data_IF_802767107740
#
_entry.id   IF_802767107740
#
_cell.length_a   1.000
_cell.length_b   1.000
_cell.length_c   1.000
_cell.angle_alpha   90.00
_cell.angle_beta   90.00
_cell.angle_gamma   90.00
#
_symmetry.space_group_name_H-M   'P 1'
#
loop_
_entity.id
_entity.type
_entity.pdbx_description
1 polymer ?
#
# COMPACT_ATOMS: atom_id res chain seq x y z
N UNK A 1 8.04 -2.76 -33.38
CA UNK A 1 6.53 -2.61 -33.06
C UNK A 1 5.54 -3.28 -32.34
N UNK A 2 5.40 -3.89 -30.83
CA UNK A 2 4.77 -4.57 -30.41
C UNK A 2 3.62 -3.60 -29.79
N UNK A 3 2.34 -4.00 -29.91
CA UNK A 3 1.27 -3.38 -29.42
C UNK A 3 0.70 -3.41 -27.89
N UNK A 4 0.65 -2.21 -27.43
CA UNK A 4 0.18 -2.17 -26.69
C UNK A 4 -1.10 -2.63 -26.20
N UNK A 5 -1.34 -4.13 -25.65
CA UNK A 5 -2.87 -4.65 -25.17
C UNK A 5 -3.39 -3.41 -24.10
N UNK A 6 -4.41 -2.83 -24.16
CA UNK A 6 -5.12 -1.37 -23.65
C UNK A 6 -6.05 -2.61 -23.04
N UNK A 7 -6.36 -2.66 -21.85
CA UNK A 7 -7.41 -3.03 -21.51
C UNK A 7 -8.46 -2.49 -21.38
N UNK A 8 -9.75 -3.02 -22.52
CA UNK A 8 -10.52 -1.94 -22.30
C UNK A 8 -12.04 -2.22 -21.67
N UNK A 9 -12.15 -0.80 -21.28
CA UNK A 9 -13.09 -0.25 -20.20
C UNK A 9 -14.58 -1.17 -20.51
N UNK A 10 -14.56 -2.32 -19.74
CA UNK A 10 -16.22 -2.33 -20.13
C UNK A 10 -17.31 -1.45 -19.82
N UNK A 11 -18.00 -1.10 -19.88
CA UNK A 11 -19.36 -0.20 -19.22
C UNK A 11 -20.59 -0.88 -18.68
N UNK A 12 -20.27 -1.12 -17.34
CA UNK A 12 -21.39 -0.93 -16.62
C UNK A 12 -22.72 -0.28 -16.92
N UNK A 13 -23.48 -1.06 -17.14
CA UNK A 13 -25.44 -0.78 -16.97
C UNK A 13 -25.55 -0.62 -15.58
N UNK A 14 -26.38 0.82 -16.21
CA UNK A 14 -26.39 0.99 -14.99
C UNK A 14 -28.16 0.92 -14.76
N UNK A 15 -28.70 -0.30 -14.08
CA UNK A 15 -29.67 -0.92 -13.26
C UNK A 15 -29.76 -1.31 -11.99
N UNK A 16 -29.03 -1.10 -10.78
CA UNK A 16 -30.03 -1.50 -9.19
C UNK A 16 -29.48 -0.87 -8.33
N UNK A 17 -30.63 -0.16 -8.07
CA UNK A 17 -30.43 0.69 -6.61
C UNK A 17 -31.36 -0.62 -5.91
N UNK A 18 -30.52 -1.06 -4.79
CA UNK A 18 -30.40 -1.78 -3.67
C UNK A 18 -29.59 -2.69 -3.55
N UNK A 19 -28.29 -1.83 -2.54
CA UNK A 19 -27.28 -1.96 -1.84
C UNK A 19 -26.12 -1.41 -1.46
N UNK A 20 -27.00 0.20 -1.19
CA UNK A 20 -26.58 1.25 -0.66
C UNK A 20 -26.03 0.91 0.83
N UNK A 21 -24.50 0.01 1.28
CA UNK A 21 -24.52 0.07 2.54
C UNK A 21 -22.95 -1.25 2.44
N UNK A 22 -22.08 -1.51 1.77
CA UNK A 22 -21.08 -1.74 1.78
C UNK A 22 -20.04 -1.58 0.23
N UNK A 23 -20.13 -0.80 -0.11
CA UNK A 23 -19.18 0.12 -1.20
C UNK A 23 -17.78 0.17 -0.81
N UNK A 24 -17.20 -0.90 -0.09
CA UNK A 24 -15.48 -0.73 0.27
C UNK A 24 -15.14 -0.73 -1.21
N UNK A 25 -15.11 0.73 -1.74
CA UNK A 25 -14.06 1.17 -2.67
C UNK A 25 -12.99 0.19 -2.52
N UNK A 26 -12.81 -1.08 -3.59
CA UNK A 26 -11.43 -1.33 -3.48
C UNK A 26 -10.36 -0.57 -4.31
N UNK A 27 -9.64 -0.41 -3.75
CA UNK A 27 -8.41 0.96 -4.47
C UNK A 27 -7.81 -0.23 -5.82
N UNK A 28 -7.83 0.44 -7.37
CA UNK A 28 -7.17 -0.27 -7.99
C UNK A 28 -5.68 -0.01 -7.68
N UNK A 29 -4.77 -1.14 -7.95
CA UNK A 29 -3.65 -1.29 -7.50
C UNK A 29 -2.81 -0.60 -8.70
N UNK A 30 -1.64 0.10 -8.15
CA UNK A 30 -0.53 0.41 -9.26
C UNK A 30 0.21 -1.04 -9.96
N UNK A 31 1.06 -1.27 -11.06
CA UNK A 31 2.21 -1.89 -11.47
C UNK A 31 1.65 -3.45 -11.11
N UNK A 32 0.41 -3.39 -12.28
CA UNK A 32 0.21 -5.22 -13.25
C UNK A 32 -0.17 -4.83 -14.27
N UNK A 33 0.05 -6.06 -14.31
CA UNK A 33 -0.22 -6.66 -16.52
C UNK A 33 -1.14 -7.72 -16.28
N UNK A 34 -2.49 -7.42 -17.56
CA UNK A 34 -3.27 -8.21 -17.44
C UNK A 34 -2.22 -9.91 -18.31
N UNK A 35 -3.14 -11.07 -17.82
CA UNK A 35 -2.94 -11.71 -18.66
C UNK A 35 -3.60 -12.93 -19.48
N UNK A 36 -3.67 -14.12 -19.84
CA UNK A 36 -4.63 -14.98 -20.28
C UNK A 36 -5.66 -15.62 -19.19
N UNK A 37 -6.97 -15.91 -19.43
CA UNK A 37 -7.60 -16.90 -18.28
C UNK A 37 -7.71 -16.12 -17.34
N UNK A 38 -8.09 -14.30 -17.67
CA UNK A 38 -8.51 -13.68 -16.32
C UNK A 38 -7.72 -13.27 -15.17
N UNK A 39 -6.38 -14.34 -15.14
CA UNK A 39 -5.05 -13.87 -14.69
C UNK A 39 -4.38 -12.24 -14.71
N UNK A 40 -3.64 -12.37 -13.54
CA UNK A 40 -2.71 -10.72 -13.56
C UNK A 40 -1.36 -11.14 -12.56
N UNK A 41 -0.43 -10.68 -13.52
CA UNK A 41 0.72 -10.60 -12.90
C UNK A 41 1.39 -9.50 -12.25
N UNK A 42 0.94 -9.27 -10.62
CA UNK A 42 1.78 -8.20 -10.27
C UNK A 42 3.04 -7.77 -10.63
N UNK A 43 3.52 -6.38 -10.77
CA UNK A 43 4.79 -6.17 -11.03
C UNK A 43 5.26 -5.09 -9.85
N UNK A 44 4.90 -5.14 -8.83
CA UNK A 44 5.04 -4.39 -7.13
C UNK A 44 6.51 -4.85 -7.13
N UNK A 45 6.39 -6.33 -6.23
CA UNK A 45 7.54 -6.37 -5.98
C UNK A 45 8.13 -8.12 -6.78
N UNK A 46 9.43 -8.10 -5.92
CA UNK A 46 10.35 -8.67 -6.97
C UNK A 46 9.67 -10.54 -6.48
N UNK A 47 8.40 -10.95 -6.13
CA UNK A 47 7.67 -12.15 -6.41
C UNK A 47 7.00 -12.08 -7.78
N UNK A 48 6.64 -11.14 -8.08
CA UNK A 48 6.01 -11.03 -9.21
C UNK A 48 4.98 -12.60 -9.61
N UNK A 49 3.98 -12.20 -8.21
CA UNK A 49 3.07 -13.03 -8.14
C UNK A 49 2.16 -13.01 -9.74
N UNK A 50 1.62 -14.36 -10.23
CA UNK A 50 0.81 -14.56 -10.96
C UNK A 50 -0.37 -14.66 -10.09
N UNK A 51 -1.61 -14.22 -10.29
CA UNK A 51 -2.42 -14.33 -9.63
C UNK A 51 -4.19 -14.34 -10.29
N UNK A 52 -4.83 -15.65 -10.02
CA UNK A 52 -5.77 -15.87 -10.78
C UNK A 52 -7.01 -15.33 -10.19
N UNK A 53 -7.81 -15.22 -11.08
CA UNK A 53 -9.23 -14.84 -10.61
C UNK A 53 -9.68 -15.20 -8.84
N UNK A 54 -10.36 -14.18 -8.66
CA UNK A 54 -10.77 -14.34 -6.78
C UNK A 54 -9.35 -14.78 -6.31
N UNK A 55 -8.74 -14.79 -6.27
CA UNK A 55 -7.26 -14.96 -5.56
C UNK A 55 -6.44 -14.03 -5.25
N UNK A 56 -5.47 -14.26 -4.13
CA UNK A 56 -4.28 -13.30 -3.52
C UNK A 56 -3.25 -12.98 -4.48
N UNK A 57 -2.25 -12.44 -4.05
CA UNK A 57 -0.76 -12.81 -4.29
C UNK A 57 -0.41 -13.17 -2.57
N UNK A 58 0.84 -13.81 -2.62
CA UNK A 58 1.64 -13.77 -1.66
C UNK A 58 1.33 -13.04 -0.36
N UNK A 59 1.86 -11.71 -0.82
CA UNK A 59 1.17 -10.58 0.80
C UNK A 59 -0.17 -10.44 1.05
N UNK A 60 -1.00 -11.58 0.43
CA UNK A 60 -2.77 -11.44 0.76
C UNK A 60 -3.30 -9.90 1.04
N UNK A 61 -2.65 -8.87 0.42
CA UNK A 61 -3.34 -7.57 0.49
C UNK A 61 -3.78 -7.39 -1.23
N UNK A 62 -3.03 -7.84 -2.07
CA UNK A 62 -3.65 -7.77 -3.52
C UNK A 62 -4.23 -8.98 -4.23
N UNK A 63 -5.33 -8.33 -4.10
CA UNK A 63 -6.51 -9.52 -4.80
C UNK A 63 -7.24 -9.13 -6.14
N UNK A 64 -6.64 -10.17 -7.23
CA UNK A 64 -7.41 -10.53 -8.46
C UNK A 64 -9.10 -10.55 -8.51
N UNK A 65 -9.54 -9.72 -8.99
CA UNK A 65 -11.14 -9.19 -9.52
C UNK A 65 -11.36 -9.63 -10.91
N UNK A 66 -11.94 -10.43 -11.61
CA UNK A 66 -12.48 -10.55 -13.16
C UNK A 66 -11.28 -9.78 -13.69
N UNK A 67 -10.26 -9.79 -13.80
CA UNK A 67 -8.60 -9.14 -14.27
C UNK A 67 -8.65 -8.10 -13.84
N UNK A 68 -8.82 -7.34 -12.50
CA UNK A 68 -8.28 -6.07 -11.70
C UNK A 68 -7.77 -6.60 -10.72
N UNK A 69 -6.51 -6.26 -10.75
CA UNK A 69 -5.80 -5.82 -9.33
C UNK A 69 -5.92 -5.25 -8.27
N UNK A 70 -6.59 -5.27 -7.30
CA UNK A 70 -6.96 -4.23 -5.90
C UNK A 70 -6.13 -4.34 -5.38
N UNK A 71 -5.75 -3.15 -4.14
CA UNK A 71 -5.12 -2.72 -3.17
C UNK A 71 -5.86 -2.82 -2.26
N UNK A 72 -6.25 -4.44 -0.95
CA UNK A 72 -7.16 -4.20 -0.18
C UNK A 72 -6.63 -3.74 1.12
N UNK A 73 -5.66 -2.98 1.33
CA UNK A 73 -5.19 -2.48 2.98
C UNK A 73 -5.44 -0.94 2.28
N UNK A 74 -5.22 -0.33 0.88
CA UNK A 74 -5.32 1.15 0.59
C UNK A 74 -6.36 1.64 1.76
N UNK A 75 -5.91 3.09 2.61
CA UNK A 75 -6.41 3.72 3.24
C UNK A 75 -7.22 3.23 4.85
N UNK A 76 -6.18 2.08 5.21
CA UNK A 76 -6.41 0.92 6.16
C UNK A 76 -5.30 0.87 7.18
N UNK A 77 -4.83 1.33 8.37
CA UNK A 77 -3.90 1.73 9.20
C UNK A 77 -3.99 0.81 10.03
N UNK A 78 -3.14 -0.35 10.23
CA UNK A 78 -2.36 -1.35 11.35
C UNK A 78 -2.29 -0.84 12.51
N UNK A 79 -1.27 0.44 12.14
CA UNK A 79 -0.43 0.81 13.10
C UNK A 79 -0.31 2.09 12.80
N UNK A 80 -0.09 2.84 13.93
CA UNK A 80 -0.60 4.69 13.72
C UNK A 80 0.47 4.76 15.31
N UNK A 81 1.41 5.70 14.59
CA UNK A 81 2.49 6.21 16.23
C UNK A 81 3.31 7.42 15.91
N UNK A 82 3.43 8.26 16.81
CA UNK A 82 4.19 9.27 16.90
C UNK A 82 5.58 8.48 17.42
N UNK A 83 6.66 8.43 16.53
CA UNK A 83 8.44 7.90 16.76
C UNK A 83 9.09 9.23 16.53
N UNK A 84 10.61 9.21 16.97
CA UNK A 84 11.82 9.72 16.79
C UNK A 84 12.01 9.49 15.56
N UNK A 85 12.87 10.35 14.63
CA UNK A 85 13.50 9.71 13.45
C UNK A 85 14.47 8.51 13.79
N UNK A 86 15.29 8.80 14.36
CA UNK A 86 16.20 7.43 14.91
C UNK A 86 15.79 6.24 15.20
N UNK A 87 14.82 6.00 15.57
CA UNK A 87 13.79 4.78 15.60
C UNK A 87 13.84 4.39 14.08
N UNK A 88 14.10 4.75 13.45
CA UNK A 88 13.93 4.70 11.75
C UNK A 88 15.28 4.37 11.08
N UNK A 89 16.14 3.61 11.94
CA UNK A 89 17.70 4.33 11.96
C UNK A 89 17.96 5.14 10.95
N UNK A 90 17.35 6.20 11.23
CA UNK A 90 18.00 7.49 10.25
C UNK A 90 18.59 8.89 10.93
N UNK A 91 19.83 8.20 12.10
CA UNK A 91 20.52 8.87 12.88
C UNK A 91 20.73 10.39 12.31
N UNK A 92 21.22 10.61 11.28
CA UNK A 92 21.77 11.66 10.84
C UNK A 92 21.04 12.44 10.01
N UNK A 93 19.65 11.84 9.53
CA UNK A 93 18.53 12.08 8.60
C UNK A 93 17.74 13.10 10.09
N UNK A 94 17.75 14.67 9.61
CA UNK A 94 16.98 15.46 10.81
C UNK A 94 16.81 14.92 11.95
N UNK A 95 17.73 14.95 12.65
CA UNK A 95 18.29 14.81 14.20
C UNK A 95 17.59 14.93 15.17
N UNK A 96 16.30 14.52 15.77
CA UNK A 96 15.77 14.85 17.06
C UNK A 96 14.18 15.61 16.22
N UNK A 97 14.15 14.64 14.97
CA UNK A 97 12.67 15.00 14.34
C UNK A 97 11.50 13.97 15.32
N UNK A 98 10.39 14.12 15.03
CA UNK A 98 9.29 13.39 14.93
C UNK A 98 8.73 13.01 13.86
N UNK A 99 8.49 12.13 13.45
CA UNK A 99 7.67 11.11 12.18
C UNK A 99 6.18 10.52 12.51
N UNK A 100 4.97 11.00 11.84
CA UNK A 100 4.29 9.94 12.22
C UNK A 100 4.14 8.32 11.26
N UNK A 101 4.44 7.28 12.34
CA UNK A 101 4.56 6.10 11.62
C UNK A 101 3.40 5.70 11.44
N UNK A 102 3.33 5.23 10.16
CA UNK A 102 2.06 4.51 9.68
C UNK A 102 2.76 3.02 8.56
N UNK A 103 1.70 1.95 9.01
CA UNK A 103 1.28 1.09 8.64
C UNK A 103 0.31 0.36 8.40
N UNK A 104 0.18 -0.48 6.96
CA UNK A 104 -1.10 -1.05 6.71
C UNK A 104 -0.88 -2.58 6.60
N UNK A 105 -1.89 -3.44 6.45
CA UNK A 105 -1.71 -4.79 6.99
C UNK A 105 -0.55 -5.71 5.45
N UNK A 106 -0.29 -6.65 6.07
CA UNK A 106 0.33 -7.66 4.81
C UNK A 106 1.71 -7.25 4.51
N UNK A 107 2.91 -8.27 4.08
CA UNK A 107 3.64 -8.30 4.12
C UNK A 107 4.27 -9.31 2.89
N UNK A 108 5.41 -9.05 2.15
CA UNK A 108 6.10 -9.78 0.78
C UNK A 108 7.20 -10.53 1.17
N UNK A 109 7.27 -10.81 2.53
CA UNK A 109 8.33 -11.54 3.52
C UNK A 109 7.49 -12.59 4.40
N UNK A 110 8.03 -13.55 5.07
CA UNK A 110 7.51 -14.47 6.07
C UNK A 110 8.79 -14.87 7.40
N UNK A 111 9.60 -13.56 7.46
CA UNK A 111 10.23 -13.45 8.49
C UNK A 111 10.45 -14.67 9.50
N UNK A 112 11.10 -15.51 10.17
CA UNK A 112 11.13 -16.46 11.18
C UNK A 112 10.86 -15.32 12.52
N UNK A 113 11.83 -14.36 12.14
CA UNK A 113 11.89 -12.88 13.35
C UNK A 113 11.35 -11.97 13.43
N UNK A 114 10.00 -11.64 12.76
CA UNK A 114 9.61 -11.14 12.56
C UNK A 114 8.98 -10.25 13.87
N UNK A 115 9.15 -9.21 14.47
CA UNK A 115 8.92 -8.44 15.64
C UNK A 115 6.80 -7.76 15.28
N UNK A 116 6.82 -7.77 13.96
CA UNK A 116 5.61 -7.26 13.66
C UNK A 116 4.67 -8.55 12.64
N UNK A 117 4.83 -9.79 13.46
CA UNK A 117 4.19 -10.95 12.65
C UNK A 117 2.76 -10.78 12.44
N UNK A 118 2.14 -10.38 13.70
CA UNK A 118 0.70 -10.27 14.03
C UNK A 118 -0.04 -9.38 13.03
N UNK A 119 0.66 -8.15 12.28
CA UNK A 119 -0.14 -7.13 11.30
C UNK A 119 0.54 -7.41 9.89
N UNK A 120 1.91 -8.06 10.06
CA UNK A 120 2.13 -8.28 8.83
C UNK A 120 1.83 -9.41 8.22
N UNK A 121 1.10 -10.18 9.06
CA UNK A 121 0.98 -12.01 8.68
C UNK A 121 -0.49 -12.22 8.44
N UNK A 122 -1.15 -11.70 8.91
CA UNK A 122 -2.85 -11.58 9.57
C UNK A 122 -3.08 -11.80 8.21
N UNK A 123 -4.28 -12.93 8.12
CA UNK A 123 -4.77 -13.24 6.90
C UNK A 123 -5.91 -12.58 6.36
N UNK A 124 -6.41 -11.47 7.47
CA UNK A 124 -7.57 -10.54 7.59
C UNK A 124 -6.90 -9.35 7.04
N UNK A 125 -7.43 -8.60 6.36
CA UNK A 125 -6.74 -7.17 6.10
C UNK A 125 -7.52 -6.26 6.75
N UNK A 126 -7.13 -6.49 8.32
CA UNK A 126 -7.50 -5.67 9.09
C UNK A 126 -6.86 -4.30 9.53
N UNK A 127 -7.39 -3.50 10.27
CA UNK A 127 -7.16 -1.70 10.42
C UNK A 127 -8.52 -0.84 9.97
N UNK A 128 -8.08 0.22 10.51
CA UNK A 128 -9.22 1.24 11.19
C UNK A 128 -8.84 2.14 9.64
N UNK A 129 -10.44 2.82 9.34
CA UNK A 129 -10.24 3.71 8.50
C UNK A 129 -9.67 5.22 8.71
N UNK A 130 -8.43 4.74 7.94
CA UNK A 130 -7.44 5.94 7.67
C UNK A 130 -6.45 6.46 6.69
N UNK A 131 -7.53 7.05 5.77
CA UNK A 131 -7.17 7.75 4.64
C UNK A 131 -5.87 8.69 4.31
N UNK A 132 -4.96 9.13 3.75
CA UNK A 132 -4.16 9.33 3.17
C UNK A 132 -4.02 11.22 3.69
N UNK A 133 -5.21 11.75 3.09
CA UNK A 133 -5.62 13.01 4.34
C UNK A 133 -5.59 13.14 5.37
N UNK A 134 -6.33 11.92 6.06
CA UNK A 134 -6.40 11.47 7.92
C UNK A 134 -4.44 11.57 8.12
N UNK A 135 -3.71 10.69 7.38
CA UNK A 135 -2.47 10.57 8.31
C UNK A 135 -1.68 11.93 7.87
N UNK A 136 -1.88 12.70 7.03
CA UNK A 136 -0.96 14.17 7.30
C UNK A 136 -1.56 15.00 8.11
N UNK A 137 -3.06 14.87 8.01
CA UNK A 137 -3.82 15.63 9.42
C UNK A 137 -2.85 15.10 10.97
N UNK A 138 -3.23 13.80 11.32
CA UNK A 138 -2.26 13.68 12.30
C UNK A 138 -1.35 13.59 12.62
N UNK A 139 -0.41 13.77 11.49
CA UNK A 139 1.36 13.94 11.37
C UNK A 139 1.17 15.73 11.87
N UNK A 140 0.60 16.62 11.03
CA UNK A 140 0.31 17.96 11.85
C UNK A 140 -0.21 18.03 13.07
N UNK A 141 -1.27 17.48 13.53
CA UNK A 141 -1.59 17.92 14.76
C UNK A 141 -0.82 17.19 16.21
N UNK A 142 0.20 16.48 15.96
CA UNK A 142 1.50 15.56 16.64
C UNK A 142 2.85 16.15 16.42
N UNK A 143 2.63 17.50 15.45
CA UNK A 143 3.83 18.41 15.45
C UNK A 143 5.10 17.73 14.43
N UNK A 144 4.55 16.18 14.01
CA UNK A 144 5.70 15.64 13.07
C UNK A 144 6.50 16.38 12.03
N UNK A 145 7.36 16.65 11.85
CA UNK A 145 8.19 17.13 10.88
C UNK A 145 8.11 16.06 9.72
N UNK A 146 7.50 14.65 9.77
CA UNK A 146 7.70 13.72 8.48
C UNK A 146 6.58 12.76 8.74
N UNK A 147 6.64 11.70 7.99
CA UNK A 147 5.73 10.67 7.96
C UNK A 147 6.94 9.65 7.69
N UNK A 148 6.56 8.37 8.38
CA UNK A 148 7.48 7.24 7.92
C UNK A 148 6.28 6.24 7.81
N UNK A 149 6.60 5.31 6.35
CA UNK A 149 6.25 4.31 6.10
C UNK A 149 6.68 3.17 6.84
N UNK A 150 6.29 2.26 7.53
CA UNK A 150 7.20 1.55 8.38
C UNK A 150 6.71 0.24 9.31
N UNK A 151 7.07 -0.65 9.68
CA UNK A 151 6.31 -1.82 10.87
C UNK A 151 6.24 -2.68 10.17
N UNK A 152 5.13 -2.83 8.71
CA UNK A 152 5.37 -3.70 7.75
C UNK A 152 5.71 -3.04 6.35
N UNK A 153 5.60 -4.18 5.38
CA UNK A 153 6.29 -3.62 4.19
C UNK A 153 5.50 -2.40 3.24
N UNK A 154 6.33 -1.28 3.17
CA UNK A 154 5.16 -0.19 2.76
C UNK A 154 5.58 -0.42 1.53
N UNK A 155 6.43 -1.60 0.59
CA UNK A 155 6.25 -1.87 -0.56
C UNK A 155 4.46 -1.95 -1.05
N UNK A 156 3.95 -2.97 -0.43
CA UNK A 156 2.96 -3.77 -0.24
C UNK A 156 1.63 -3.39 -0.48
N UNK A 157 1.79 -1.27 0.39
CA UNK A 157 0.72 -0.38 0.61
C UNK A 157 0.93 0.70 -0.23
N UNK A 158 2.07 0.83 -1.47
CA UNK A 158 2.21 1.22 -2.41
C UNK A 158 1.47 2.62 -2.57
N UNK A 159 0.44 2.19 -2.94
CA UNK A 159 -0.68 3.66 -3.42
C UNK A 159 -1.29 4.06 -2.30
N UNK A 160 -1.38 3.67 -1.15
CA UNK A 160 -1.74 4.72 0.05
C UNK A 160 -0.26 5.15 0.49
N UNK A 161 0.62 4.48 0.28
CA UNK A 161 1.91 5.43 0.92
C UNK A 161 2.04 6.08 -0.20
N UNK A 162 2.04 6.36 -1.34
CA UNK A 162 2.11 7.18 -2.67
C UNK A 162 1.05 8.54 -2.61
N UNK A 163 -0.27 7.96 -2.19
CA UNK A 163 -0.82 9.19 -2.06
C UNK A 163 -0.54 9.79 -1.00
N UNK A 164 -0.55 10.01 0.43
CA UNK A 164 -0.44 10.00 1.76
C UNK A 164 0.98 10.97 0.98
N UNK A 165 2.01 10.15 0.79
CA UNK A 165 3.26 10.93 0.37
C UNK A 165 3.30 12.07 -0.35
N UNK A 166 2.44 12.43 -1.43
CA UNK A 166 2.25 13.32 -2.17
C UNK A 166 1.48 14.69 -1.15
N UNK A 167 0.29 14.23 -0.64
CA UNK A 167 -0.34 14.89 0.31
C UNK A 167 0.34 15.96 1.52
N UNK A 168 1.58 15.11 1.98
CA UNK A 168 2.46 15.32 3.07
C UNK A 168 4.01 15.98 2.45
N UNK A 169 3.74 16.10 1.11
CA UNK A 169 5.08 17.00 0.55
C UNK A 169 4.55 18.28 -0.12
N UNK A 170 3.04 18.48 -0.03
CA UNK A 170 2.63 19.72 -0.29
C UNK A 170 1.81 20.62 1.22
N UNK A 171 2.32 19.61 2.16
CA UNK A 171 1.83 20.37 3.46
C UNK A 171 3.37 20.52 4.61
N UNK A 172 4.39 19.80 3.50
CA UNK A 172 5.96 20.48 4.10
C UNK A 172 6.54 19.62 4.56
N UNK A 173 6.11 18.22 5.03
CA UNK A 173 6.38 17.04 5.43
C UNK A 173 7.33 16.12 4.46
N UNK A 174 8.49 15.55 4.95
CA UNK A 174 9.49 14.91 4.64
C UNK A 174 8.52 13.65 4.73
N UNK A 175 9.25 12.36 3.59
CA UNK A 175 8.51 10.82 3.95
C UNK A 175 9.79 10.01 4.21
N UNK A 176 9.61 9.43 4.79
CA UNK A 176 10.44 8.19 4.67
C UNK A 176 9.83 6.89 4.23
N UNK A 177 10.74 5.55 3.95
CA UNK A 177 10.63 4.38 3.85
C UNK A 177 11.14 3.28 4.84
N UNK A 178 10.51 2.41 5.52
CA UNK A 178 11.66 1.50 6.10
C UNK A 178 11.04 0.05 5.34
N UNK A 179 11.87 -0.14 4.74
CA UNK A 179 11.32 -1.37 3.54
C UNK A 179 12.76 -2.13 3.59
N UNK A 180 12.21 -3.56 3.33
CA UNK A 180 13.30 -4.64 2.89
C UNK A 180 13.46 -4.79 2.03
N UNK A 181 13.45 -3.56 0.82
CA UNK A 181 14.21 -3.56 -0.44
C UNK A 181 13.62 -4.36 -1.47
N UNK A 182 12.77 -5.48 -1.38
CA UNK A 182 12.33 -5.89 -2.47
C UNK A 182 11.75 -5.59 -3.25
N UNK A 183 11.69 -4.64 -3.84
CA UNK A 183 10.54 -4.21 -4.79
C UNK A 183 11.35 -4.45 -6.66
N UNK A 184 10.28 -4.18 -7.44
CA UNK A 184 10.55 -4.55 -8.48
C UNK A 184 11.28 -2.81 -9.04
N UNK A 185 12.30 -2.66 -10.38
CA UNK A 185 12.84 -1.61 -10.59
C UNK A 185 11.24 -0.85 -11.33
N UNK A 186 10.36 -1.33 -11.97
CA UNK A 186 9.27 -0.66 -12.45
C UNK A 186 8.38 0.37 -10.86
N UNK A 187 8.75 -0.47 -9.43
CA UNK A 187 8.16 0.17 -8.20
C UNK A 187 8.81 1.28 -7.86
N UNK A 188 10.45 1.23 -7.57
CA UNK A 188 11.18 2.17 -7.76
C UNK A 188 11.32 3.53 -8.41
N UNK A 189 11.01 3.34 -9.72
CA UNK A 189 10.60 4.03 -10.51
C UNK A 189 9.15 5.29 -10.62
N UNK A 190 8.41 4.72 -10.13
CA UNK A 190 7.16 4.92 -9.70
C UNK A 190 7.14 6.02 -8.01
N UNK A 191 8.00 6.09 -7.31
CA UNK A 191 8.24 6.76 -6.44
C UNK A 191 8.27 8.12 -6.64
#
# INVERSE_FOLDING_TARGET
>A
MKSRNSCKLMLLNKNHLLSLWIVMSFHEAMLYECQSEGKVKCCLCARRCLISDDSTGFCMVRKNQGGTLYALNYGKAVSVGVDPISKKPLSHFNPGALVMSVAAAGCNFRCQFCDNWMISQDKEVAGRLFPPAEVVKAAKDSNCQGISYTYTEPTIFMEYAYDSAKLAHEAGLFNTFVSNGYMTPEAVKAK
#
